data_IF_916737132885
#
_entry.id   IF_916737132885
#
_cell.length_a   1.000
_cell.length_b   1.000
_cell.length_c   1.000
_cell.angle_alpha   90.00
_cell.angle_beta   90.00
_cell.angle_gamma   90.00
#
_symmetry.space_group_name_H-M   'P 1'
#
loop_
_entity.id
_entity.type
_entity.pdbx_description
1 polymer ?
#
# COMPACT_ATOMS: atom_id res chain seq x y z
N UNK A 1 -21.06 -29.20 21.85
CA UNK A 1 -21.94 -28.18 21.14
C UNK A 1 -20.73 -27.17 20.67
N UNK A 2 -19.77 -26.09 21.08
CA UNK A 2 -18.70 -25.72 20.48
C UNK A 2 -18.18 -26.67 19.17
N UNK A 3 -17.86 -27.98 18.67
CA UNK A 3 -17.13 -28.42 17.66
C UNK A 3 -18.78 -28.91 16.26
N UNK A 4 -19.81 -28.94 16.87
CA UNK A 4 -20.99 -29.18 16.23
C UNK A 4 -21.18 -27.44 15.24
N UNK A 5 -20.92 -26.42 16.23
CA UNK A 5 -21.41 -25.01 15.62
C UNK A 5 -20.07 -24.77 14.87
N UNK A 6 -18.58 -24.91 14.77
CA UNK A 6 -18.02 -25.03 14.24
C UNK A 6 -18.13 -25.40 12.95
N UNK A 7 -18.59 -26.95 12.86
CA UNK A 7 -19.06 -27.52 11.68
C UNK A 7 -19.76 -27.01 10.67
N UNK A 8 -21.10 -26.20 11.66
CA UNK A 8 -22.37 -25.84 11.16
C UNK A 8 -21.66 -24.31 10.08
N UNK A 9 -21.07 -23.42 10.35
CA UNK A 9 -20.31 -22.40 9.95
C UNK A 9 -19.65 -22.82 9.09
N UNK A 10 -18.57 -23.40 8.89
CA UNK A 10 -17.99 -24.12 8.16
C UNK A 10 -18.66 -24.79 6.80
N UNK A 11 -19.83 -24.96 7.03
CA UNK A 11 -20.85 -25.72 5.52
C UNK A 11 -21.65 -24.25 5.51
N UNK A 12 -21.98 -23.41 6.26
CA UNK A 12 -22.67 -22.15 5.36
C UNK A 12 -21.97 -21.27 4.87
N UNK A 13 -21.17 -20.98 5.39
CA UNK A 13 -19.95 -20.37 4.58
C UNK A 13 -20.00 -20.01 2.78
N UNK A 14 -19.79 -21.59 2.64
CA UNK A 14 -19.79 -21.66 1.08
C UNK A 14 -20.70 -21.63 0.12
N UNK A 15 -22.31 -21.98 1.31
CA UNK A 15 -23.68 -22.12 0.78
C UNK A 15 -24.01 -20.40 0.42
N UNK A 16 -23.76 -19.49 1.50
CA UNK A 16 -23.94 -18.22 1.86
C UNK A 16 -23.22 -17.63 -0.04
N UNK A 17 -21.86 -17.44 0.21
CA UNK A 17 -20.81 -17.21 -1.01
C UNK A 17 -21.33 -17.83 -2.21
N UNK A 18 -22.33 -19.21 -2.70
CA UNK A 18 -22.81 -19.40 -4.00
C UNK A 18 -23.83 -19.06 -3.62
N UNK A 19 -24.74 -18.44 -2.81
CA UNK A 19 -26.11 -17.51 -3.15
C UNK A 19 -25.78 -16.27 -3.29
N UNK A 20 -24.86 -15.55 -2.96
CA UNK A 20 -24.27 -14.61 -3.11
C UNK A 20 -23.62 -14.11 -4.80
N UNK A 21 -23.05 -15.18 -5.41
CA UNK A 21 -22.59 -15.18 -6.21
C UNK A 21 -24.08 -15.36 -7.33
N UNK A 22 -25.37 -15.92 -7.27
CA UNK A 22 -26.48 -16.28 -7.57
C UNK A 22 -27.21 -14.97 -8.02
N UNK A 23 -27.19 -14.34 -6.99
CA UNK A 23 -27.91 -12.82 -7.14
C UNK A 23 -26.94 -11.25 -8.05
N UNK A 24 -25.73 -11.62 -8.52
CA UNK A 24 -25.23 -10.96 -9.01
C UNK A 24 -25.71 -11.11 -10.44
N UNK A 25 -26.39 -10.22 -10.84
CA UNK A 25 -26.89 -10.45 -12.64
C UNK A 25 -25.81 -9.22 -13.21
N UNK A 26 -25.32 -9.68 -14.02
CA UNK A 26 -24.72 -8.44 -14.86
C UNK A 26 -25.52 -7.52 -15.67
N UNK A 27 -25.85 -5.81 -15.25
CA UNK A 27 -26.33 -5.39 -16.35
C UNK A 27 -25.45 -4.96 -17.16
N UNK A 28 -25.87 -5.56 -18.23
CA UNK A 28 -25.04 -5.18 -19.86
C UNK A 28 -26.28 -4.39 -20.18
N UNK A 29 -25.68 -2.62 -20.08
CA UNK A 29 -26.38 -2.16 -21.51
C UNK A 29 -26.75 -2.64 -22.26
N UNK A 30 -27.94 -2.14 -22.67
CA UNK A 30 -28.36 -2.12 -24.29
C UNK A 30 -28.45 -1.38 -25.17
N UNK A 31 -27.12 -1.15 -26.08
CA UNK A 31 -26.91 -0.83 -27.07
C UNK A 31 -27.12 -0.26 -28.86
N UNK A 32 -28.63 0.11 -28.14
CA UNK A 32 -29.78 0.45 -29.23
C UNK A 32 -29.22 1.83 -30.11
N UNK A 33 -28.45 1.57 -30.99
CA UNK A 33 -27.97 2.73 -31.94
C UNK A 33 -29.48 2.92 -32.57
N UNK A 34 -29.96 4.52 -32.72
CA UNK A 34 -31.44 4.59 -33.45
C UNK A 34 -30.47 5.26 -35.14
N UNK A 35 -31.52 4.44 -35.85
CA UNK A 35 -30.46 5.59 -37.24
C UNK A 35 -30.87 7.26 -37.15
N UNK A 36 -31.41 7.74 -36.69
CA UNK A 36 -31.89 9.04 -36.63
C UNK A 36 -30.59 9.83 -35.75
N UNK A 37 -29.68 9.17 -35.39
CA UNK A 37 -28.41 10.15 -34.30
C UNK A 37 -27.47 9.98 -35.67
N UNK A 38 -27.34 8.64 -36.43
CA UNK A 38 -26.33 8.84 -37.55
C UNK A 38 -26.14 9.83 -38.60
N UNK A 39 -27.78 10.47 -38.78
CA UNK A 39 -28.20 11.07 -40.01
C UNK A 39 -27.65 12.59 -39.58
N UNK A 40 -27.81 13.20 -38.55
CA UNK A 40 -27.43 14.24 -37.94
C UNK A 40 -26.11 14.67 -37.49
N UNK A 41 -25.48 13.59 -37.22
CA UNK A 41 -23.66 13.45 -36.95
C UNK A 41 -23.09 14.21 -38.24
N UNK A 42 -23.65 13.31 -39.48
CA UNK A 42 -22.90 13.87 -40.83
C UNK A 42 -23.07 15.05 -41.31
N UNK A 43 -24.24 16.10 -41.09
CA UNK A 43 -24.02 17.35 -41.41
C UNK A 43 -23.31 18.24 -40.18
N UNK A 44 -23.16 17.90 -39.14
CA UNK A 44 -22.31 19.08 -38.57
C UNK A 44 -20.81 18.61 -38.33
N UNK A 45 -20.42 17.78 -38.99
CA UNK A 45 -18.80 17.44 -38.99
C UNK A 45 -18.28 18.40 -40.43
N UNK A 46 -18.58 19.72 -40.56
CA UNK A 46 -17.07 20.18 -41.31
C UNK A 46 -15.97 20.64 -40.69
N UNK A 47 -15.00 21.07 -41.60
CA UNK A 47 -13.41 21.93 -40.95
C UNK A 47 -13.52 22.58 -39.70
N UNK A 48 -14.52 23.74 -40.30
CA UNK A 48 -15.27 24.75 -39.03
C UNK A 48 -15.72 24.55 -37.95
N UNK A 49 -16.67 23.60 -37.59
CA UNK A 49 -17.36 23.16 -36.89
C UNK A 49 -15.87 21.90 -36.15
N UNK A 50 -15.23 21.30 -36.63
CA UNK A 50 -14.08 20.66 -35.86
C UNK A 50 -13.01 21.68 -35.34
N UNK A 51 -12.86 22.83 -36.02
CA UNK A 51 -12.24 23.70 -35.50
C UNK A 51 -12.56 24.61 -34.29
N UNK A 52 -13.91 24.96 -33.99
CA UNK A 52 -14.92 25.57 -32.57
C UNK A 52 -14.33 24.78 -31.91
N UNK A 53 -15.17 23.47 -32.48
CA UNK A 53 -14.74 22.47 -31.19
C UNK A 53 -13.72 22.24 -30.87
N UNK A 54 -12.48 22.19 -31.65
CA UNK A 54 -10.73 22.20 -31.00
C UNK A 54 -10.50 23.12 -30.32
N UNK A 55 -11.48 24.74 -30.39
CA UNK A 55 -11.17 25.75 -29.52
C UNK A 55 -11.79 26.08 -28.49
N UNK A 56 -12.93 24.68 -28.41
CA UNK A 56 -12.95 24.80 -26.95
C UNK A 56 -14.79 25.58 -26.78
N UNK A 57 -15.20 25.76 -27.93
CA UNK A 57 -16.61 26.35 -27.95
C UNK A 57 -17.75 25.41 -27.31
N UNK A 58 -18.58 25.94 -26.52
CA UNK A 58 -19.61 25.30 -25.94
C UNK A 58 -20.44 25.19 -26.30
N UNK A 59 -21.41 24.24 -26.39
CA UNK A 59 -22.91 23.57 -27.39
C UNK A 59 -23.90 23.56 -26.49
N UNK A 60 -24.94 23.73 -26.76
CA UNK A 60 -25.93 23.20 -26.15
C UNK A 60 -26.17 22.01 -26.52
N UNK A 61 -26.97 21.27 -24.92
CA UNK A 61 -27.23 20.15 -24.41
C UNK A 61 -28.35 19.98 -22.86
N UNK A 62 -29.40 19.12 -23.49
CA UNK A 62 -30.30 18.91 -22.47
C UNK A 62 -29.43 18.27 -21.50
N UNK A 63 -28.92 17.79 -21.28
CA UNK A 63 -27.78 17.26 -20.35
C UNK A 63 -27.67 18.26 -19.32
N UNK A 64 -27.31 18.51 -18.00
CA UNK A 64 -27.02 19.22 -16.80
C UNK A 64 -25.80 18.83 -15.45
N UNK A 65 -25.12 17.59 -16.42
CA UNK A 65 -23.94 17.58 -16.01
C UNK A 65 -22.90 18.60 -16.06
N UNK A 66 -21.89 18.64 -15.03
CA UNK A 66 -20.98 19.53 -15.26
C UNK A 66 -19.82 19.58 -16.88
N UNK A 67 -19.49 20.05 -17.58
CA UNK A 67 -19.13 20.04 -18.93
C UNK A 67 -19.99 19.02 -20.08
N UNK A 68 -21.17 18.74 -19.81
CA UNK A 68 -22.01 18.15 -21.00
C UNK A 68 -21.74 18.85 -22.00
N UNK A 69 -21.68 20.54 -22.11
CA UNK A 69 -21.59 20.98 -23.43
C UNK A 69 -20.33 20.98 -24.17
N UNK A 70 -19.23 20.47 -23.35
CA UNK A 70 -17.93 20.13 -23.91
C UNK A 70 -17.63 19.19 -24.54
N UNK A 71 -17.21 19.26 -25.86
CA UNK A 71 -17.04 17.71 -26.58
C UNK A 71 -15.71 17.74 -27.08
N UNK A 72 -14.35 18.17 -27.00
CA UNK A 72 -12.87 17.87 -26.94
C UNK A 72 -12.60 19.14 -25.81
N UNK A 73 -11.51 18.32 -24.77
CA UNK A 73 -11.11 18.97 -23.58
C UNK A 73 -9.87 18.97 -24.18
N UNK A 74 -8.40 20.45 -24.59
CA UNK A 74 -7.77 20.91 -24.61
C UNK A 74 -6.65 20.52 -23.38
N UNK A 75 -7.05 20.57 -22.35
CA UNK A 75 -6.23 20.14 -21.07
C UNK A 75 -6.31 18.79 -20.95
N UNK A 76 -7.05 17.40 -21.08
CA UNK A 76 -7.01 16.19 -21.54
C UNK A 76 -6.36 16.21 -22.35
N UNK A 77 -5.68 16.19 -23.85
CA UNK A 77 -4.64 15.91 -24.57
C UNK A 77 -3.46 16.33 -23.46
N UNK A 78 -3.12 17.68 -22.66
CA UNK A 78 -2.04 17.94 -22.35
C UNK A 78 -1.68 16.34 -20.92
N UNK A 79 -3.00 16.22 -20.40
CA UNK A 79 -3.08 14.90 -19.00
C UNK A 79 -2.64 13.63 -19.68
N UNK A 80 -3.30 13.42 -21.15
CA UNK A 80 -3.21 11.98 -21.57
C UNK A 80 -1.55 12.33 -22.14
N UNK A 81 -0.78 12.72 -22.90
CA UNK A 81 0.48 13.05 -23.07
C UNK A 81 1.71 13.19 -21.90
N UNK A 82 1.24 14.11 -21.00
CA UNK A 82 1.51 13.78 -19.77
C UNK A 82 2.22 12.35 -19.09
N UNK A 83 0.77 11.96 -19.02
CA UNK A 83 0.74 10.52 -18.21
C UNK A 83 1.16 9.34 -19.54
N UNK A 84 1.09 9.13 -21.03
CA UNK A 84 1.74 8.21 -21.87
C UNK A 84 3.17 8.55 -22.38
N UNK A 85 3.15 9.77 -22.36
CA UNK A 85 4.82 9.83 -23.06
C UNK A 85 5.94 9.83 -21.62
N UNK A 86 5.40 10.39 -20.35
CA UNK A 86 6.34 10.95 -19.49
C UNK A 86 6.06 9.93 -18.22
N UNK A 87 4.39 10.31 -17.82
CA UNK A 87 4.85 9.46 -16.19
C UNK A 87 4.87 8.15 -15.83
N UNK A 88 4.12 7.26 -17.14
CA UNK A 88 3.87 6.10 -17.26
C UNK A 88 5.46 5.31 -17.60
N UNK A 89 6.65 5.88 -18.54
CA UNK A 89 7.46 5.62 -19.09
C UNK A 89 8.49 5.83 -17.98
N UNK A 90 8.85 6.85 -17.02
CA UNK A 90 9.56 7.32 -15.92
C UNK A 90 8.38 6.13 -14.95
N UNK A 91 7.69 5.61 -14.24
CA UNK A 91 6.93 5.20 -13.37
C UNK A 91 8.29 3.41 -13.98
N UNK A 92 8.08 2.80 -14.82
CA UNK A 92 8.78 1.96 -14.87
C UNK A 92 10.16 1.89 -15.45
N UNK A 93 10.86 2.69 -15.61
CA UNK A 93 11.89 3.15 -14.73
C UNK A 93 12.18 3.22 -13.63
N UNK A 94 11.50 3.76 -12.91
CA UNK A 94 11.50 3.72 -11.34
C UNK A 94 11.43 2.55 -10.87
N UNK A 95 10.47 1.56 -11.10
CA UNK A 95 10.63 0.42 -10.34
C UNK A 95 11.43 -0.64 -11.12
N UNK A 96 12.10 -0.73 -11.81
CA UNK A 96 12.68 -1.76 -12.28
C UNK A 96 14.13 -0.96 -11.91
N UNK A 97 14.49 -0.29 -11.96
CA UNK A 97 15.37 0.75 -11.30
C UNK A 97 15.58 0.28 -9.79
N UNK A 98 14.52 0.63 -8.99
CA UNK A 98 14.38 0.29 -7.44
C UNK A 98 14.74 -1.20 -7.92
N UNK A 99 14.00 -2.17 -8.48
CA UNK A 99 14.53 -4.01 -8.53
C UNK A 99 15.95 -4.22 -8.10
N UNK A 100 16.81 -3.31 -9.80
CA UNK A 100 17.67 -3.53 -10.12
C UNK A 100 18.95 -3.16 -8.74
N UNK A 101 18.25 -1.77 -8.12
CA UNK A 101 19.24 -1.26 -6.90
C UNK A 101 19.26 -2.00 -5.46
N UNK A 102 17.79 -3.14 -5.25
CA UNK A 102 17.92 -3.73 -4.51
C UNK A 102 18.83 -5.07 -4.81
N UNK A 103 18.72 -5.81 -5.88
CA UNK A 103 19.27 -6.78 -6.20
C UNK A 103 20.66 -6.63 -6.72
N UNK A 104 21.37 -5.56 -6.93
CA UNK A 104 22.61 -4.77 -6.91
C UNK A 104 23.10 -4.46 -5.40
N UNK A 105 22.16 -4.26 -4.55
CA UNK A 105 22.72 -4.30 -3.13
C UNK A 105 22.81 -5.73 -2.63
N UNK A 106 21.64 -6.36 -2.62
CA UNK A 106 22.45 -7.93 -2.27
C UNK A 106 23.37 -8.17 -2.97
N UNK A 107 23.88 -8.48 -4.19
CA UNK A 107 25.01 -8.71 -5.16
C UNK A 107 26.51 -8.81 -4.58
N UNK A 108 26.30 -7.16 -4.61
CA UNK A 108 27.54 -6.17 -4.01
C UNK A 108 28.14 -6.14 -2.66
N UNK A 109 27.21 -5.43 -1.98
CA UNK A 109 26.89 -5.27 -0.22
C UNK A 109 26.75 -6.74 0.62
N UNK A 110 25.51 -7.23 0.64
CA UNK A 110 25.02 -8.65 0.95
C UNK A 110 24.34 -7.84 2.32
N UNK A 111 23.65 -8.99 2.85
CA UNK A 111 23.16 -8.88 3.69
C UNK A 111 23.83 -8.21 5.14
N UNK A 112 23.17 -7.23 5.66
CA UNK A 112 23.48 -7.41 7.29
C UNK A 112 23.11 -8.25 8.37
N UNK A 113 24.11 -9.11 9.04
CA UNK A 113 24.16 -10.19 9.19
C UNK A 113 24.54 -9.33 10.96
N UNK A 114 23.78 -10.51 11.71
CA UNK A 114 24.50 -10.39 13.40
C UNK A 114 25.59 -10.65 13.74
N UNK A 115 26.58 -9.60 14.38
CA UNK A 115 27.94 -9.35 14.85
C UNK A 115 28.21 -10.43 15.83
N UNK A 116 27.31 -10.99 16.68
CA UNK A 116 27.55 -12.43 17.76
C UNK A 116 27.17 -13.12 17.10
N UNK A 117 26.63 -14.59 17.68
CA UNK A 117 25.64 -15.39 17.18
C UNK A 117 24.21 -15.42 18.27
N UNK A 118 23.26 -16.04 17.51
CA UNK A 118 22.36 -16.02 18.24
C UNK A 118 22.29 -16.54 19.51
N UNK A 119 21.46 -16.42 20.51
CA UNK A 119 21.63 -16.82 21.84
C UNK A 119 20.15 -17.95 22.04
N UNK A 120 19.46 -17.69 21.24
CA UNK A 120 18.48 -18.71 20.99
C UNK A 120 17.56 -18.03 21.94
N UNK A 121 17.31 -17.23 23.00
CA UNK A 121 16.55 -16.70 23.88
C UNK A 121 15.54 -15.68 23.23
N UNK A 122 14.21 -16.11 23.28
CA UNK A 122 13.18 -15.14 22.27
C UNK A 122 12.75 -13.66 22.73
N UNK A 123 12.70 -12.75 22.86
CA UNK A 123 11.71 -11.61 23.15
C UNK A 123 11.05 -10.99 22.00
N UNK A 124 9.61 -11.07 22.76
CA UNK A 124 8.23 -10.44 21.75
C UNK A 124 8.55 -8.95 21.74
N UNK A 125 8.62 -8.83 20.12
CA UNK A 125 8.31 -7.27 19.90
C UNK A 125 7.63 -7.24 18.55
N UNK A 126 6.73 -8.06 18.38
CA UNK A 126 5.19 -7.56 17.95
C UNK A 126 3.82 -8.74 18.73
N UNK A 127 3.29 -7.88 18.70
CA UNK A 127 1.88 -8.74 19.35
C UNK A 127 1.00 -9.53 18.11
N UNK A 128 -0.17 -10.45 18.22
CA UNK A 128 -0.69 -11.01 17.13
C UNK A 128 -1.40 -10.28 16.44
N UNK A 129 -1.93 -8.87 16.96
CA UNK A 129 -2.79 -7.77 16.91
C UNK A 129 -1.71 -6.50 15.55
N UNK A 130 -0.81 -6.79 16.15
CA UNK A 130 0.26 -5.69 15.05
C UNK A 130 0.78 -6.82 14.38
N UNK A 131 0.97 -7.74 14.06
CA UNK A 131 1.04 -8.84 12.94
C UNK A 131 0.01 -9.19 12.10
N UNK A 132 -1.34 -9.06 12.46
CA UNK A 132 -2.27 -9.22 11.73
C UNK A 132 -2.60 -7.88 11.04
N UNK A 133 -2.59 -6.89 11.72
CA UNK A 133 -2.70 -5.42 11.29
C UNK A 133 -1.67 -5.52 9.78
N UNK A 134 -0.30 -5.72 9.99
CA UNK A 134 0.84 -6.39 9.10
C UNK A 134 0.42 -6.84 8.19
N UNK A 135 0.18 -7.76 8.11
CA UNK A 135 0.12 -8.47 6.91
C UNK A 135 -1.52 -8.42 6.28
N UNK A 136 -2.58 -7.95 7.14
CA UNK A 136 -3.67 -6.84 6.33
C UNK A 136 -3.61 -6.40 5.16
N UNK A 137 -2.11 -5.41 6.16
CA UNK A 137 -1.89 -3.90 4.91
C UNK A 137 -1.14 -4.65 3.62
N UNK A 138 0.13 -5.44 4.03
CA UNK A 138 0.29 -5.93 3.00
C UNK A 138 -0.17 -6.33 1.94
N UNK A 139 -0.97 -7.18 2.50
CA UNK A 139 -2.14 -7.77 1.11
C UNK A 139 -2.83 -7.33 0.34
N UNK A 140 -3.62 -6.15 1.20
CA UNK A 140 -4.17 -5.18 0.85
C UNK A 140 -3.35 -3.77 -0.11
N UNK A 141 -2.27 -3.98 0.06
CA UNK A 141 -0.80 -3.09 -0.48
C UNK A 141 -0.54 -3.72 -1.79
N UNK A 142 -0.20 -5.05 -1.82
CA UNK A 142 0.25 -5.96 -2.85
C UNK A 142 -0.97 -6.32 -3.43
N UNK A 143 -2.33 -6.49 -3.51
CA UNK A 143 -3.45 -6.54 -4.26
C UNK A 143 -3.39 -5.55 -4.76
N UNK A 144 -3.51 -4.13 -4.24
CA UNK A 144 -3.38 -2.58 -4.79
C UNK A 144 -2.32 -2.56 -6.32
N UNK A 145 -1.46 -2.84 -5.76
CA UNK A 145 -0.39 -2.59 -6.19
C UNK A 145 -0.26 -3.33 -7.68
N UNK A 146 -0.68 -4.59 -7.81
CA UNK A 146 -0.61 -5.86 -8.88
C UNK A 146 -1.63 -4.83 -9.86
N UNK A 147 -2.46 -4.79 -9.09
CA UNK A 147 -4.03 -4.71 -10.18
C UNK A 147 -3.68 -3.20 -10.50
N UNK A 148 -3.21 -2.17 -10.26
CA UNK A 148 -2.82 -0.85 -10.14
C UNK A 148 -1.89 -0.57 -11.68
N UNK A 149 -0.50 -1.83 -11.73
CA UNK A 149 0.40 -2.20 -12.31
C UNK A 149 -0.07 -2.47 -13.64
N UNK A 150 -1.46 -3.52 -13.39
CA UNK A 150 -2.06 -4.46 -14.42
C UNK A 150 -2.53 -3.29 -15.40
N UNK A 151 -3.10 -2.17 -14.62
CA UNK A 151 -4.22 -1.34 -15.41
C UNK A 151 -3.29 -0.25 -15.78
N UNK A 152 -2.65 0.10 -15.59
CA UNK A 152 -1.64 0.84 -16.11
C UNK A 152 -0.59 0.14 -17.78
N UNK A 153 0.11 -0.88 -17.33
CA UNK A 153 1.28 -1.58 -18.08
C UNK A 153 0.34 -2.96 -19.07
N UNK A 154 -0.73 -3.42 -17.91
CA UNK A 154 -0.92 -4.85 -18.73
C UNK A 154 -1.21 -4.51 -20.19
N UNK A 155 -1.43 -3.69 -20.57
CA UNK A 155 -1.82 -3.34 -22.02
C UNK A 155 -0.18 -3.62 -23.47
N UNK A 156 0.30 -3.58 -22.26
CA UNK A 156 1.86 -3.55 -22.67
C UNK A 156 3.00 -4.88 -22.84
N UNK A 157 2.54 -5.48 -21.83
CA UNK A 157 3.23 -6.45 -21.17
C UNK A 157 2.35 -8.18 -21.53
N UNK A 158 1.41 -7.43 -21.47
CA UNK A 158 0.42 -9.25 -21.04
C UNK A 158 -0.56 -9.50 -22.06
N UNK A 159 -1.12 -8.31 -22.94
CA UNK A 159 -2.20 -8.50 -23.84
C UNK A 159 -1.16 -8.35 -25.14
N UNK A 160 -0.03 -8.47 -25.34
CA UNK A 160 0.59 -8.97 -26.70
C UNK A 160 0.19 -10.58 -27.12
N UNK A 161 0.39 -11.38 -25.66
CA UNK A 161 0.59 -12.94 -25.10
C UNK A 161 -1.27 -13.53 -24.37
N UNK A 162 -2.12 -12.32 -24.46
CA UNK A 162 -3.77 -12.94 -23.97
C UNK A 162 -4.85 -12.58 -25.19
N UNK A 163 -5.56 -13.71 -25.18
CA UNK A 163 -6.26 -13.50 -26.63
C UNK A 163 -7.34 -12.29 -26.03
N UNK A 164 -8.28 -11.55 -27.19
CA UNK A 164 -9.12 -10.20 -26.77
C UNK A 164 -10.11 -10.65 -25.90
N UNK A 165 -10.38 -11.82 -25.74
CA UNK A 165 -12.04 -12.20 -24.65
C UNK A 165 -11.37 -12.26 -23.46
N UNK A 166 -10.46 -12.89 -23.15
CA UNK A 166 -9.62 -13.06 -21.48
C UNK A 166 -9.15 -11.54 -21.60
N UNK A 167 -8.55 -11.03 -21.98
CA UNK A 167 -8.20 -9.17 -22.05
C UNK A 167 -9.29 -8.54 -21.39
N UNK A 168 -10.36 -8.72 -21.56
CA UNK A 168 -11.49 -7.94 -20.69
C UNK A 168 -11.69 -8.51 -19.52
N UNK A 169 -11.60 -9.62 -19.65
CA UNK A 169 -11.67 -10.26 -18.02
C UNK A 169 -10.73 -9.97 -17.22
N UNK A 170 -9.24 -10.24 -17.57
CA UNK A 170 -8.28 -9.66 -16.82
C UNK A 170 -8.63 -8.38 -16.33
N UNK A 171 -8.86 -6.73 -17.17
CA UNK A 171 -8.63 -5.83 -16.84
C UNK A 171 -10.20 -5.52 -16.37
N UNK A 172 -11.44 -6.30 -16.07
CA UNK A 172 -12.33 -6.17 -15.31
C UNK A 172 -12.19 -6.86 -13.82
N UNK A 173 -11.25 -7.48 -13.73
CA UNK A 173 -10.85 -8.47 -12.31
C UNK A 173 -10.08 -7.27 -11.89
N UNK A 174 -9.18 -7.13 -12.32
CA UNK A 174 -8.05 -6.16 -11.84
C UNK A 174 -8.28 -4.56 -11.61
N UNK A 175 -9.39 -4.23 -12.17
CA UNK A 175 -10.48 -3.09 -12.12
C UNK A 175 -11.23 -3.15 -10.48
N UNK A 176 -11.94 -4.35 -10.77
CA UNK A 176 -12.68 -4.59 -9.55
C UNK A 176 -11.72 -4.98 -8.23
N UNK A 177 -11.00 -5.81 -8.14
CA UNK A 177 -9.97 -5.71 -6.84
C UNK A 177 -9.52 -4.55 -6.73
N UNK A 178 -8.71 -3.48 -7.30
CA UNK A 178 -8.45 -2.30 -6.87
C UNK A 178 -9.55 -1.67 -6.37
N UNK A 179 -10.89 -1.35 -7.12
CA UNK A 179 -11.66 -0.58 -6.42
C UNK A 179 -12.27 -0.78 -4.83
N UNK A 180 -12.35 -1.98 -5.09
CA UNK A 180 -13.51 -2.35 -3.68
C UNK A 180 -11.77 -2.55 -2.49
N UNK A 181 -10.57 -2.97 -2.99
CA UNK A 181 -9.32 -3.26 -1.97
C UNK A 181 -9.00 -1.67 -1.54
N UNK A 182 -9.30 -0.66 -2.44
CA UNK A 182 -8.87 0.83 -2.15
C UNK A 182 -9.23 1.27 -0.88
N UNK A 183 -10.73 1.59 -0.42
CA UNK A 183 -11.18 1.74 0.69
C UNK A 183 -11.01 0.85 1.65
N UNK A 184 -10.67 -0.59 1.99
CA UNK A 184 -9.94 -1.29 3.10
C UNK A 184 -8.57 -0.56 3.25
N UNK A 185 -7.80 -0.74 2.25
CA UNK A 185 -6.33 0.17 2.60
C UNK A 185 -6.35 1.25 3.06
N UNK A 186 -7.12 2.28 2.55
CA UNK A 186 -7.67 3.28 3.49
C UNK A 186 -8.22 3.20 4.97
N UNK A 187 -9.25 2.26 5.61
CA UNK A 187 -9.16 1.91 6.90
C UNK A 187 -8.32 1.55 7.34
N UNK A 188 -7.37 0.78 6.62
CA UNK A 188 -6.10 0.05 7.74
C UNK A 188 -4.97 1.28 7.41
N UNK A 189 -4.68 2.01 7.11
CA UNK A 189 -3.94 2.91 6.74
C UNK A 189 -4.39 3.86 8.25
N UNK A 190 -5.62 3.99 8.47
CA UNK A 190 -5.71 4.88 9.49
C UNK A 190 -5.63 4.23 11.14
N UNK A 191 -5.66 2.62 10.90
CA UNK A 191 -5.91 1.47 11.97
C UNK A 191 -3.85 1.89 12.30
N UNK A 192 -3.18 1.75 11.11
CA UNK A 192 -1.89 1.39 11.12
C UNK A 192 -1.13 3.19 12.32
N UNK A 193 -1.74 4.09 11.64
CA UNK A 193 -1.49 5.57 11.96
C UNK A 193 -1.71 6.13 13.32
N UNK A 194 -2.89 5.12 13.73
CA UNK A 194 -3.30 5.34 15.26
C UNK A 194 -2.60 4.32 16.15
N UNK A 195 -2.30 3.28 15.91
CA UNK A 195 -1.09 2.48 16.27
C UNK A 195 -0.05 2.09 16.54
N UNK A 196 0.84 2.83 15.24
CA UNK A 196 2.08 3.04 15.25
C UNK A 196 2.71 4.82 15.79
N UNK A 197 1.87 5.58 15.31
CA UNK A 197 2.35 6.56 15.16
C UNK A 197 3.86 7.08 16.42
N UNK A 198 3.23 6.74 17.68
CA UNK A 198 4.23 6.82 18.70
C UNK A 198 5.86 6.58 18.56
N UNK A 199 5.55 5.65 18.23
CA UNK A 199 6.74 4.32 17.95
C UNK A 199 7.47 4.95 16.19
N UNK A 200 7.02 6.06 15.38
CA UNK A 200 7.53 6.38 14.73
C UNK A 200 8.12 7.63 14.58
N UNK A 201 7.59 8.34 15.94
CA UNK A 201 8.28 9.96 15.86
C UNK A 201 9.77 10.17 15.32
N UNK A 202 10.42 10.68 14.64
CA UNK A 202 11.80 11.22 14.20
C UNK A 202 12.58 11.88 15.64
N UNK A 203 13.88 11.56 15.87
CA UNK A 203 14.36 12.21 16.36
C UNK A 203 16.01 12.09 16.52
N UNK A 204 16.59 12.36 17.46
CA UNK A 204 18.30 12.55 17.40
C UNK A 204 19.02 11.35 16.89
N UNK A 205 18.80 10.26 17.49
CA UNK A 205 19.06 8.75 17.64
C UNK A 205 18.72 8.08 15.96
N UNK A 206 17.81 9.05 15.25
CA UNK A 206 17.51 8.58 13.92
C UNK A 206 18.16 9.44 12.85
N UNK A 207 19.05 10.45 13.52
CA UNK A 207 19.59 11.48 12.21
C UNK A 207 21.25 10.69 12.23
N UNK A 208 21.63 10.68 13.71
CA UNK A 208 22.59 9.50 14.04
C UNK A 208 22.86 8.17 13.56
N UNK A 209 21.74 7.58 13.07
CA UNK A 209 21.74 6.18 12.19
C UNK A 209 22.05 6.73 10.77
N UNK A 210 21.01 7.53 10.32
CA UNK A 210 21.25 8.33 9.00
C UNK A 210 22.49 8.59 8.73
N UNK A 211 23.33 9.26 9.58
CA UNK A 211 25.01 9.19 8.94
C UNK A 211 25.43 8.54 9.08
N UNK A 212 25.04 7.48 9.60
CA UNK A 212 25.83 5.96 9.67
C UNK A 212 25.35 4.96 8.32
N UNK A 213 24.29 5.65 7.73
CA UNK A 213 23.83 4.96 6.66
C UNK A 213 23.28 3.75 7.34
N UNK A 214 22.58 3.30 8.49
CA UNK A 214 22.00 2.37 9.18
C UNK A 214 23.22 1.25 9.17
N UNK A 215 24.27 1.61 9.02
CA UNK A 215 25.51 0.46 9.15
C UNK A 215 25.34 -0.70 7.86
N UNK A 216 24.63 -0.43 6.65
CA UNK A 216 24.63 -1.18 5.82
C UNK A 216 25.43 -0.68 4.37
N UNK A 217 26.17 0.05 4.57
CA UNK A 217 27.53 0.16 3.55
C UNK A 217 28.09 1.28 3.74
N UNK A 218 29.41 1.42 3.01
CA UNK A 218 30.25 2.48 3.04
C UNK A 218 31.42 2.10 4.49
N UNK A 219 32.09 2.91 5.35
CA UNK A 219 33.17 2.96 6.09
C UNK A 219 32.37 2.26 7.32
N UNK A 220 30.90 2.41 7.45
CA UNK A 220 30.08 2.18 8.76
C UNK A 220 29.42 0.56 8.33
N UNK A 221 29.53 -0.29 7.14
CA UNK A 221 29.30 -1.50 7.00
C UNK A 221 29.52 -2.29 8.36
N UNK A 222 28.54 -3.27 8.48
CA UNK A 222 28.47 -3.84 9.72
C UNK A 222 28.31 -2.97 11.74
N UNK A 223 28.36 -2.14 11.35
CA UNK A 223 28.13 -1.46 12.44
C UNK A 223 26.54 -1.43 12.50
N UNK A 224 26.38 -1.40 13.34
CA UNK A 224 24.86 -1.32 14.56
C UNK A 224 24.48 -0.23 14.82
N UNK A 225 23.84 0.79 14.08
CA UNK A 225 23.64 1.95 14.72
C UNK A 225 22.68 2.04 15.74
N UNK A 226 22.35 2.80 17.00
CA UNK A 226 21.59 3.03 17.90
C UNK A 226 20.07 3.05 17.56
N UNK A 227 19.58 2.32 18.26
CA UNK A 227 17.84 2.43 17.57
C UNK A 227 16.96 1.94 18.66
N UNK A 228 16.01 2.86 19.13
CA UNK A 228 14.42 2.61 19.37
C UNK A 228 13.83 1.37 18.85
N UNK A 229 12.48 1.65 19.51
CA UNK A 229 11.50 -0.05 19.25
C UNK A 229 11.69 0.41 17.27
N UNK A 230 12.06 1.57 16.78
CA UNK A 230 11.71 1.43 15.23
C UNK A 230 12.93 2.03 14.95
N UNK A 231 13.81 1.86 13.95
CA UNK A 231 14.86 2.40 13.37
C UNK A 231 14.62 3.48 12.10
N UNK A 232 15.52 4.44 12.21
CA UNK A 232 15.29 5.49 11.19
C UNK A 232 14.52 5.27 9.60
N UNK A 233 14.89 3.93 9.28
CA UNK A 233 14.44 3.16 7.69
C UNK A 233 13.16 2.64 8.16
N UNK A 234 12.92 2.05 8.91
CA UNK A 234 11.72 1.66 9.28
C UNK A 234 10.28 3.07 9.53
N UNK A 235 10.76 3.94 10.35
CA UNK A 235 10.10 5.48 10.62
C UNK A 235 10.01 5.92 9.38
N UNK A 236 11.11 6.10 8.36
CA UNK A 236 10.71 6.62 6.97
C UNK A 236 9.45 5.60 6.07
N UNK A 237 9.56 4.19 6.14
CA UNK A 237 8.57 3.45 5.51
C UNK A 237 7.31 3.80 5.87
N UNK A 238 7.60 3.89 7.49
CA UNK A 238 5.83 4.39 7.63
C UNK A 238 5.23 5.82 7.01
N UNK A 239 6.31 6.83 7.66
CA UNK A 239 5.47 8.02 7.30
C UNK A 239 5.49 8.08 5.44
N UNK A 240 6.26 7.39 4.97
CA UNK A 240 5.87 7.38 3.30
C UNK A 240 4.59 6.66 3.38
N UNK A 241 4.24 5.66 3.90
CA UNK A 241 3.03 4.48 3.75
C UNK A 241 1.95 5.66 4.48
N UNK A 242 1.81 6.42 5.34
CA UNK A 242 1.15 7.12 5.58
C UNK A 242 0.95 8.70 4.85
N UNK A 243 1.55 9.46 4.59
CA UNK A 243 1.54 10.25 3.69
C UNK A 243 1.16 10.18 2.57
N UNK A 244 1.63 9.48 1.65
CA UNK A 244 1.57 8.96 0.22
C UNK A 244 0.42 7.71 -0.17
N UNK A 245 0.09 7.12 0.93
CA UNK A 245 -0.84 6.16 1.23
C UNK A 245 -2.42 7.05 1.66
N UNK A 246 -1.97 7.91 2.00
CA UNK A 246 -3.11 8.51 2.44
C UNK A 246 -3.73 9.84 0.92
N UNK A 247 -2.64 10.43 0.68
CA UNK A 247 -2.70 10.85 -1.07
C UNK A 247 -3.62 9.68 -2.27
N UNK A 248 -2.84 8.92 -2.19
CA UNK A 248 -3.26 7.55 -2.70
C UNK A 248 -4.72 7.21 -2.90
N UNK A 249 -5.06 7.01 -1.49
CA UNK A 249 -6.51 6.50 -1.17
C UNK A 249 -7.53 7.77 -1.40
N UNK A 250 -6.94 9.14 -1.26
CA UNK A 250 -7.89 10.24 -1.30
C UNK A 250 -8.21 10.52 -2.89
N UNK A 251 -7.13 10.56 -3.57
CA UNK A 251 -7.39 10.70 -4.88
C UNK A 251 -8.31 9.14 -5.76
N UNK A 252 -8.03 8.00 -5.18
CA UNK A 252 -8.74 6.77 -5.47
C UNK A 252 -10.34 6.81 -5.05
N UNK A 253 -10.53 7.79 -4.09
CA UNK A 253 -12.08 7.51 -3.57
C UNK A 253 -12.51 8.96 -4.72
N UNK A 254 -11.52 10.08 -5.12
CA UNK A 254 -11.97 11.03 -6.28
C UNK A 254 -12.46 9.95 -7.39
N UNK A 255 -11.29 9.14 -8.13
CA UNK A 255 -11.42 8.59 -9.24
C UNK A 255 -12.84 7.32 -9.29
N UNK A 256 -12.77 6.38 -8.12
CA UNK A 256 -14.48 5.92 -7.97
C UNK A 256 -15.60 6.58 -8.01
N UNK A 257 -15.90 7.43 -7.62
CA UNK A 257 -17.06 7.87 -7.08
C UNK A 257 -17.26 9.59 -8.31
N UNK A 258 -17.07 9.57 -9.34
CA UNK A 258 -17.93 10.33 -10.05
C UNK A 258 -18.75 11.00 -9.47
N UNK A 259 -19.35 11.59 -8.30
CA UNK A 259 -20.89 11.70 -7.89
C UNK A 259 -20.33 13.30 -7.07
N UNK A 260 -19.89 13.68 -7.17
CA UNK A 260 -19.23 14.64 -6.29
C UNK A 260 -19.35 16.31 -7.22
N UNK A 261 -19.92 16.37 -7.97
CA UNK A 261 -19.97 17.04 -8.96
C UNK A 261 -18.40 17.65 -9.57
N UNK A 262 -16.89 16.56 -9.27
CA UNK A 262 -16.02 16.99 -10.11
C UNK A 262 -16.16 16.97 -11.98
N UNK A 263 -15.23 17.46 -12.01
CA UNK A 263 -15.10 17.88 -13.59
C UNK A 263 -14.37 17.12 -14.16
N UNK A 264 -14.03 16.95 -15.63
CA UNK A 264 -13.02 16.15 -15.95
C UNK A 264 -11.31 16.57 -15.58
N UNK A 265 -11.38 17.92 -15.35
CA UNK A 265 -10.22 18.14 -14.56
C UNK A 265 -9.63 17.58 -13.69
N UNK A 266 -10.93 17.55 -12.85
CA UNK A 266 -10.43 17.13 -11.25
C UNK A 266 -9.87 15.58 -11.14
N UNK A 267 -11.01 15.07 -12.07
CA UNK A 267 -10.90 13.35 -12.24
C UNK A 267 -9.47 13.09 -13.00
N UNK A 268 -8.60 14.08 -14.05
CA UNK A 268 -7.27 14.10 -14.81
C UNK A 268 -5.76 14.53 -13.83
N UNK A 269 -6.43 15.31 -12.72
CA UNK A 269 -5.65 15.34 -11.58
C UNK A 269 -5.30 14.66 -10.56
N UNK A 270 -6.57 14.60 -10.03
CA UNK A 270 -6.51 13.31 -9.26
C UNK A 270 -5.79 12.15 -9.98
N UNK A 271 -6.14 11.79 -11.01
CA UNK A 271 -5.53 10.41 -11.76
C UNK A 271 -3.55 10.54 -11.82
N UNK A 272 -3.24 11.48 -12.30
CA UNK A 272 -1.75 11.96 -11.99
C UNK A 272 -1.83 12.03 -10.44
N UNK A 273 -1.78 12.46 -9.84
CA UNK A 273 -1.29 12.74 -8.10
C UNK A 273 -1.95 11.24 -7.48
N UNK A 274 -2.65 10.07 -7.75
CA UNK A 274 -2.79 8.75 -7.79
C UNK A 274 -1.59 8.24 -7.98
N UNK A 275 -1.23 8.19 -9.41
CA UNK A 275 -0.61 7.38 -10.04
C UNK A 275 1.17 7.73 -9.64
N UNK A 276 1.41 9.21 -9.09
CA UNK A 276 2.64 9.11 -8.50
C UNK A 276 2.62 9.26 -6.68
N UNK A 277 2.12 8.70 -6.55
CA UNK A 277 1.55 8.71 -4.65
C UNK A 277 2.03 7.12 -4.75
N UNK A 278 1.19 6.27 -6.06
CA UNK A 278 1.40 5.37 -5.97
C UNK A 278 2.30 4.39 -6.33
N UNK A 279 3.08 5.23 -6.97
CA UNK A 279 4.98 4.71 -7.38
C UNK A 279 5.57 5.23 -6.68
N UNK A 280 5.49 6.36 -5.56
CA UNK A 280 6.78 6.15 -4.87
C UNK A 280 6.48 4.94 -3.56
N UNK A 281 4.91 4.79 -3.57
CA UNK A 281 5.02 3.68 -2.68
C UNK A 281 5.53 2.36 -3.03
N UNK A 282 5.16 2.01 -4.22
CA UNK A 282 5.47 0.90 -4.64
C UNK A 282 7.37 0.85 -4.98
N UNK A 283 7.61 1.94 -5.34
CA UNK A 283 9.14 2.16 -5.42
C UNK A 283 10.13 1.48 -3.46
N UNK A 284 9.07 2.25 -2.77
CA UNK A 284 9.69 1.84 -1.01
C UNK A 284 9.49 1.08 -0.89
N UNK A 285 8.39 0.38 -0.81
CA UNK A 285 8.35 -0.87 -0.22
C UNK A 285 9.00 -1.93 -1.37
N UNK A 286 9.46 -2.11 -2.14
CA UNK A 286 10.24 -2.76 -2.81
C UNK A 286 11.63 -2.97 -1.63
N UNK A 287 12.11 -1.68 -1.39
CA UNK A 287 12.91 -1.61 -0.40
C UNK A 287 12.99 -2.54 0.82
N UNK A 288 11.45 -2.14 1.41
CA UNK A 288 10.83 -2.95 2.50
C UNK A 288 11.41 -4.39 2.68
N UNK A 289 10.34 -4.84 1.33
CA UNK A 289 10.46 -6.23 1.66
C UNK A 289 11.65 -6.70 1.48
N UNK A 290 12.53 -6.07 0.25
CA UNK A 290 14.06 -6.57 0.23
C UNK A 290 14.58 -6.53 1.65
N UNK A 291 14.42 -5.30 2.59
CA UNK A 291 15.16 -5.08 3.52
C UNK A 291 14.70 -6.38 4.71
N UNK A 292 13.33 -6.47 4.96
CA UNK A 292 12.65 -7.83 5.96
C UNK A 292 12.44 -9.18 5.75
N UNK A 293 13.04 -9.00 3.96
CA UNK A 293 13.31 -11.07 3.35
C UNK A 293 14.85 -11.07 3.89
N UNK A 294 15.26 -10.22 3.30
CA UNK A 294 16.63 -10.61 2.43
C UNK A 294 17.84 -9.47 3.16
N UNK A 295 17.82 -8.46 3.83
CA UNK A 295 18.61 -7.45 3.96
C UNK A 295 19.00 -7.19 5.27
N UNK A 296 18.29 -8.08 6.34
CA UNK A 296 18.83 -8.16 7.59
C UNK A 296 18.52 -9.54 8.25
N UNK A 297 19.24 -10.12 8.52
CA UNK A 297 19.38 -11.16 9.11
C UNK A 297 17.97 -11.23 10.14
N UNK A 298 17.73 -12.47 10.69
CA UNK A 298 16.47 -12.19 11.64
C UNK A 298 15.05 -10.90 11.76
N UNK A 299 15.10 -10.32 10.95
CA UNK A 299 14.31 -9.15 10.24
C UNK A 299 12.96 -9.66 10.49
N UNK A 300 12.66 -11.49 9.30
CA UNK A 300 11.65 -11.95 8.88
C UNK A 300 10.68 -12.85 9.91
N UNK A 301 11.22 -13.26 11.12
CA UNK A 301 10.89 -13.89 12.16
C UNK A 301 9.78 -13.06 13.63
N UNK A 302 10.53 -11.79 13.12
CA UNK A 302 9.71 -10.82 14.12
C UNK A 302 7.94 -10.11 13.60
N UNK A 303 7.71 -10.70 12.20
CA UNK A 303 6.23 -10.40 11.43
C UNK A 303 6.03 -11.55 11.20
N UNK A 304 6.25 -12.71 11.42
CA UNK A 304 6.09 -14.41 11.28
C UNK A 304 5.37 -14.55 12.86
N UNK A 305 6.46 -14.83 13.41
CA UNK A 305 6.27 -15.38 15.13
C UNK A 305 5.85 -14.01 16.20
N UNK A 306 6.21 -12.92 15.75
CA UNK A 306 6.01 -11.89 16.94
C UNK A 306 7.37 -11.95 17.97
N UNK A 307 8.44 -12.95 17.54
CA UNK A 307 8.98 -12.66 18.38
C UNK A 307 11.06 -12.53 17.69
N UNK A 308 11.89 -11.99 18.24
CA UNK A 308 13.25 -11.67 17.65
C UNK A 308 14.37 -12.55 18.59
N UNK A 309 15.54 -12.81 18.16
CA UNK A 309 16.56 -13.34 18.87
C UNK A 309 16.77 -11.89 20.03
N UNK A 310 17.03 -12.20 21.30
CA UNK A 310 18.18 -11.40 21.59
C UNK A 310 19.17 -10.46 21.76
N UNK A 311 20.21 -11.48 20.86
CA UNK A 311 20.98 -10.80 20.31
C UNK A 311 20.72 -9.40 19.05
N UNK A 312 19.96 -9.87 18.43
CA UNK A 312 19.31 -9.19 17.17
C UNK A 312 18.60 -7.84 17.76
N UNK A 313 18.29 -8.13 18.57
CA UNK A 313 17.47 -7.09 19.83
C UNK A 313 18.37 -6.03 20.22
N UNK A 314 19.27 -6.26 20.59
CA UNK A 314 20.74 -6.12 21.18
C UNK A 314 21.43 -4.59 20.38
N UNK A 315 21.42 -5.29 18.82
CA UNK A 315 22.25 -4.92 17.77
C UNK A 315 21.77 -4.10 17.27
N UNK A 316 20.24 -4.38 16.57
CA UNK A 316 19.94 -3.30 15.66
C UNK A 316 18.74 -2.31 16.68
N UNK A 317 18.37 -2.91 17.29
CA UNK A 317 17.42 -2.09 18.75
C UNK A 317 17.74 -1.91 19.85
N UNK A 318 18.82 -1.16 20.51
CA UNK A 318 20.13 -1.23 21.46
C UNK A 318 19.15 -0.93 22.81
N UNK A 319 18.87 0.76 22.45
CA UNK A 319 17.92 0.98 23.12
C UNK A 319 16.42 0.48 23.73
N UNK A 320 15.58 0.45 22.72
CA UNK A 320 14.61 -0.69 22.79
C UNK A 320 15.01 -1.95 23.56
N UNK A 321 15.96 -2.99 23.41
CA UNK A 321 16.30 -3.69 24.38
C UNK A 321 16.52 -3.44 25.96
N UNK A 322 17.14 -2.18 25.81
CA UNK A 322 17.36 -1.87 27.48
C UNK A 322 16.37 -1.59 27.73
N UNK A 323 15.50 -0.65 27.70
CA UNK A 323 13.87 -0.39 28.16
C UNK A 323 13.23 -1.87 28.23
N UNK A 324 13.42 -2.68 27.73
CA UNK A 324 13.10 -4.49 28.61
C UNK A 324 13.02 -4.77 28.66
N UNK A 325 14.68 -4.53 29.40
CA UNK A 325 15.54 -5.71 30.48
C UNK A 325 15.40 -4.52 31.82
N UNK A 326 15.35 -3.63 32.14
CA UNK A 326 14.62 -2.36 32.63
C UNK A 326 13.70 -2.89 33.50
N UNK A 327 12.59 -2.60 32.40
CA UNK A 327 11.21 -3.27 32.47
C UNK A 327 10.97 -4.69 33.26
N UNK A 328 11.48 -5.27 33.14
CA UNK A 328 12.14 -6.61 33.70
C UNK A 328 12.11 -7.12 34.85
N UNK A 329 13.12 -6.13 35.48
CA UNK A 329 13.64 -5.64 36.69
C UNK A 329 13.23 -5.38 37.91
N UNK A 330 11.89 -4.21 37.31
CA UNK A 330 11.40 -3.23 37.84
C UNK A 330 10.33 -4.56 38.25
N UNK A 331 9.31 -5.06 37.44
CA UNK A 331 8.25 -5.72 37.38
C UNK A 331 9.03 -6.77 38.49
N UNK A 332 10.47 -7.67 38.32
CA UNK A 332 10.76 -8.79 39.26
C UNK A 332 10.80 -7.55 40.87
N UNK A 333 11.60 -6.42 40.78
CA UNK A 333 11.43 -6.33 42.39
C UNK A 333 10.02 -5.68 42.82
N UNK A 334 9.01 -5.29 41.96
CA UNK A 334 7.94 -5.30 43.10
C UNK A 334 7.30 -6.63 42.98
N UNK A 335 7.44 -7.44 42.70
CA UNK A 335 7.00 -8.97 43.33
C UNK A 335 7.54 -9.31 44.44
N UNK A 336 8.51 -9.12 44.76
CA UNK A 336 9.02 -9.47 46.40
C UNK A 336 9.21 -8.40 47.32
N UNK A 337 8.02 -7.52 46.93
CA UNK A 337 7.63 -6.42 48.43
C UNK A 337 7.06 -7.22 49.80
N UNK A 338 7.43 -7.63 50.83
CA UNK A 338 6.54 -8.51 51.39
C UNK A 338 4.79 -7.95 51.92
N UNK A 339 4.12 -8.81 51.63
CA UNK A 339 2.56 -8.47 52.20
C UNK A 339 2.48 -8.29 53.63
N UNK A 340 2.35 -7.00 53.76
CA UNK A 340 2.33 -6.32 55.37
C UNK A 340 0.96 -7.02 55.42
N UNK A 341 0.29 -8.00 56.21
CA UNK A 341 -0.68 -8.28 56.67
C UNK A 341 -1.15 -9.30 56.97
N UNK A 342 -0.42 -10.41 57.52
CA UNK A 342 -1.49 -11.88 58.22
C UNK A 342 -1.50 -11.17 59.58
N UNK A 343 -2.54 -11.02 60.03
CA UNK A 343 -2.31 -10.79 61.73
C UNK A 343 -2.45 -12.29 62.10
N UNK A 344 -1.81 -12.69 63.00
CA UNK A 344 -1.95 -14.32 63.73
C UNK A 344 -3.63 -14.16 64.80
N UNK A 345 -3.99 -14.85 64.36
CA UNK A 345 -4.87 -15.69 65.18
C UNK A 345 -4.28 -16.23 66.55
N UNK A 346 -4.16 -15.51 67.46
CA UNK A 346 -4.60 -15.79 69.15
C UNK A 346 -5.49 -15.77 69.96
N UNK A 347 -6.02 -16.93 70.49
CA UNK A 347 -7.33 -16.88 71.19
C UNK A 347 -8.60 -17.34 70.72
#
# INVERSE_FOLDING_TARGET
MLQRIKRATLAMLPVLAALAMLCSSPSFAKDETTPVVEREMTQLAGADFWQQVRQGEVGYTTSQSPEHGMLISAPGEAWFLLKEKWMSPAGAIAIFGSITMVILAYVLVGPLMLSAPRTGKKIKRWSRWDRALHWSMAFTFLTLAFSGLMLVYGKHFLKPYVPTELWGWVIFIAKQYHNYMGPLFFILLICMLLKWWRKSLFNMVDIKWFMKFGGMVGKYKGSHPSAEFSNGAEKVIYWLLIVFGTVAAISGLVLDFPIFGQTRRDMEFSNLIHMFSALILICGFIFHIYIGLFGMEGALEGMVTGEVDETWAQEHHDLWYAEMQNAKHEGTASSDEPVKGEKAHEQ
#
